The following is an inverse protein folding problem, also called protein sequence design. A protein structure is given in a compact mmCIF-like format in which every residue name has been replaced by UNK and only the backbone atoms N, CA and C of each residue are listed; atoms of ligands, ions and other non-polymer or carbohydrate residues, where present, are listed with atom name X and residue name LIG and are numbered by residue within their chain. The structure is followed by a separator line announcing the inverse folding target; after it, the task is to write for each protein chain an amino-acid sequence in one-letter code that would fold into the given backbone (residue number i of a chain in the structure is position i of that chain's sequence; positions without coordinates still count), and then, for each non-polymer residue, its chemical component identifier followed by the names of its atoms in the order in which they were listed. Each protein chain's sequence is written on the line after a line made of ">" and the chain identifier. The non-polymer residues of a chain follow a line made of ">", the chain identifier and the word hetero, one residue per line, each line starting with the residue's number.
data_IF_863246169662
#
_entry.id   IF_863246169662
#
_cell.length_a   1.000
_cell.length_b   1.000
_cell.length_c   1.000
_cell.angle_alpha   90.00
_cell.angle_beta   90.00
_cell.angle_gamma   90.00
#
_symmetry.space_group_name_H-M   'P 1'
#
loop_
_entity.id
_entity.type
_entity.pdbx_description
1 polymer ?
#
# COMPACT_ATOMS: atom_id res chain seq x y z
N UNK A 1 -33.94 20.82 3.94
CA UNK A 1 -32.58 19.97 4.20
C UNK A 1 -31.39 20.74 3.35
N UNK A 2 -30.74 20.90 4.27
CA UNK A 2 -29.36 21.60 3.66
C UNK A 2 -28.32 20.72 3.00
N UNK A 3 -28.64 20.28 1.45
CA UNK A 3 -27.67 18.83 1.15
C UNK A 3 -26.42 19.21 2.00
N UNK A 4 -25.46 18.26 2.32
CA UNK A 4 -23.93 18.88 2.59
C UNK A 4 -23.44 18.75 1.14
N UNK A 5 -22.34 19.78 1.29
CA UNK A 5 -21.59 19.92 -0.02
C UNK A 5 -21.20 18.10 -0.09
N UNK A 6 -20.81 17.51 -1.80
CA UNK A 6 -20.12 16.80 -1.98
C UNK A 6 -19.15 16.81 -1.60
N UNK A 7 -17.99 15.57 -1.89
CA UNK A 7 -16.18 15.51 -1.28
C UNK A 7 -16.01 16.95 -2.56
N UNK A 8 -16.60 16.14 -3.85
CA UNK A 8 -15.97 16.87 -5.10
C UNK A 8 -16.31 18.98 -5.23
N UNK A 9 -17.09 18.72 -4.30
CA UNK A 9 -17.55 20.51 -4.25
C UNK A 9 -16.56 20.88 -3.52
N UNK A 10 -16.34 20.00 -2.08
CA UNK A 10 -15.48 20.48 -1.66
C UNK A 10 -14.27 20.73 -1.83
N UNK A 11 -13.58 19.56 -2.49
CA UNK A 11 -12.23 19.72 -3.30
C UNK A 11 -11.88 21.14 -4.06
N UNK A 12 -13.15 20.92 -4.96
CA UNK A 12 -13.08 22.54 -6.31
C UNK A 12 -12.61 23.50 -4.76
N UNK A 13 -13.72 23.96 -3.75
CA UNK A 13 -13.21 25.22 -3.25
C UNK A 13 -12.37 25.22 -2.46
N UNK A 14 -11.60 24.41 -2.17
CA UNK A 14 -10.51 24.43 -1.77
C UNK A 14 -9.22 24.46 -2.63
N UNK A 15 -9.52 24.54 -3.88
CA UNK A 15 -8.20 24.08 -5.03
C UNK A 15 -8.34 26.11 -5.27
N UNK A 16 -9.89 26.48 -5.24
CA UNK A 16 -10.09 28.06 -5.30
C UNK A 16 -9.31 28.38 -4.34
N UNK A 17 -9.62 28.25 -2.95
CA UNK A 17 -9.49 28.85 -1.84
C UNK A 17 -7.97 29.04 -1.84
N UNK A 18 -6.98 27.84 -2.34
CA UNK A 18 -5.85 28.02 -2.42
C UNK A 18 -4.70 28.89 -3.17
N UNK A 19 -5.73 28.85 -4.47
CA UNK A 19 -5.51 30.18 -5.79
C UNK A 19 -5.00 31.17 -5.04
N UNK A 20 -6.55 31.73 -4.35
CA UNK A 20 -6.58 32.60 -4.28
C UNK A 20 -6.03 33.33 -2.69
N UNK A 21 -5.72 32.29 -1.71
CA UNK A 21 -4.67 32.37 -0.70
C UNK A 21 -3.35 31.72 -0.36
N UNK A 22 -2.48 31.66 -1.16
CA UNK A 22 -1.30 30.67 -1.68
C UNK A 22 -0.38 31.15 -0.10
N UNK A 23 -0.50 32.24 0.43
CA UNK A 23 0.26 32.25 1.59
C UNK A 23 -0.29 32.11 3.08
N UNK A 24 -1.64 31.51 2.80
CA UNK A 24 -2.20 30.99 3.97
C UNK A 24 -1.76 29.99 4.69
N UNK A 25 -1.55 29.08 5.81
CA UNK A 25 -1.84 28.05 6.38
C UNK A 25 -2.71 27.50 6.04
N UNK A 26 -4.04 27.80 6.21
CA UNK A 26 -5.43 27.01 5.71
C UNK A 26 -4.63 26.44 4.47
N UNK A 27 -4.01 26.87 3.35
CA UNK A 27 -4.03 26.61 2.29
C UNK A 27 -3.02 25.13 2.39
N UNK A 28 -2.38 24.75 2.95
CA UNK A 28 -1.73 24.20 3.10
C UNK A 28 -2.04 22.87 3.67
N UNK A 29 -2.93 23.43 4.51
CA UNK A 29 -4.24 22.37 5.91
C UNK A 29 -4.80 21.79 4.10
N UNK A 30 -5.30 22.90 3.52
CA UNK A 30 -6.76 21.91 2.50
C UNK A 30 -5.93 21.30 1.33
N UNK A 31 -4.45 21.40 0.70
CA UNK A 31 -3.68 20.71 0.15
C UNK A 31 -3.63 19.46 0.74
N UNK A 32 -3.22 19.20 1.84
CA UNK A 32 -2.82 17.71 2.34
C UNK A 32 -4.75 17.15 2.31
N UNK A 33 -5.27 17.48 3.37
CA UNK A 33 -6.90 16.82 3.27
C UNK A 33 -7.29 16.75 1.99
N UNK A 34 -7.58 17.27 1.26
CA UNK A 34 -8.58 17.46 0.24
C UNK A 34 -7.77 16.52 -1.12
N UNK A 35 -6.91 16.88 -1.12
CA UNK A 35 -5.58 16.41 -2.69
C UNK A 35 -4.81 15.42 -2.04
N UNK A 36 -3.90 15.38 -0.86
CA UNK A 36 -2.38 14.73 -0.68
C UNK A 36 -3.44 13.18 -0.08
N UNK A 37 -3.82 13.60 0.88
CA UNK A 37 -4.63 12.08 1.57
C UNK A 37 -5.93 11.06 1.66
N UNK A 38 -5.86 11.32 -0.34
CA UNK A 38 -6.62 10.35 -1.28
C UNK A 38 -6.38 9.53 -1.37
N UNK A 39 -6.87 8.27 -1.79
CA UNK A 39 -6.83 6.91 -1.58
C UNK A 39 -5.98 6.52 -3.15
N UNK A 40 -6.23 7.84 -4.31
CA UNK A 40 -5.79 7.86 -5.62
C UNK A 40 -5.70 9.67 -5.93
N UNK A 41 -4.31 9.94 -5.16
CA UNK A 41 -3.80 11.35 -5.06
C UNK A 41 -3.72 11.63 -6.74
N UNK A 42 -3.89 12.66 -7.50
CA UNK A 42 -3.48 13.25 -8.27
C UNK A 42 -2.16 14.22 -8.11
N UNK A 43 -0.67 13.41 -8.54
CA UNK A 43 0.12 14.11 -8.25
C UNK A 43 0.45 15.16 -8.99
N UNK A 44 0.47 15.56 -10.07
CA UNK A 44 -0.03 16.41 -11.10
C UNK A 44 -0.35 17.89 -10.49
N UNK A 45 -1.91 17.55 -10.25
CA UNK A 45 -2.09 18.58 -9.85
C UNK A 45 -1.91 18.81 -8.43
N UNK A 46 -1.30 18.17 -7.42
CA UNK A 46 -0.67 18.29 -6.11
C UNK A 46 0.37 19.22 -6.63
N UNK A 47 1.62 18.76 -7.24
CA UNK A 47 2.72 19.59 -7.65
C UNK A 47 2.11 21.17 -8.22
N UNK A 48 1.19 21.42 -9.19
CA UNK A 48 0.58 22.74 -9.41
C UNK A 48 0.49 23.31 -7.70
N UNK A 49 -0.41 22.66 -7.59
CA UNK A 49 -0.79 23.91 -6.09
C UNK A 49 0.25 24.27 -5.04
N UNK A 50 1.09 23.19 -4.94
CA UNK A 50 2.08 23.46 -4.20
C UNK A 50 3.24 24.22 -4.94
N UNK A 51 3.41 24.67 -6.19
CA UNK A 51 4.05 25.43 -6.76
C UNK A 51 3.85 26.97 -7.03
N UNK A 52 2.22 27.37 -6.87
CA UNK A 52 1.89 28.47 -6.32
C UNK A 52 1.93 28.85 -4.93
N UNK A 53 2.07 27.90 -4.39
CA UNK A 53 1.84 27.99 -2.44
C UNK A 53 3.62 28.47 -2.12
N UNK A 54 4.92 27.64 -3.47
CA UNK A 54 5.89 27.65 -2.52
C UNK A 54 6.99 28.94 -2.43
N UNK A 55 6.49 30.46 -3.04
CA UNK A 55 6.62 31.29 -3.54
C UNK A 55 6.88 32.33 -2.31
N UNK A 56 6.08 31.66 -1.16
CA UNK A 56 5.06 32.53 -0.54
C UNK A 56 5.24 31.92 0.87
N UNK A 57 5.59 30.58 0.92
CA UNK A 57 5.42 29.37 2.74
C UNK A 57 6.86 29.86 3.53
N UNK A 58 6.79 30.65 4.42
CA UNK A 58 8.57 30.14 4.94
C UNK A 58 8.70 28.91 5.33
N UNK A 59 7.51 27.78 5.53
CA UNK A 59 7.85 26.37 5.74
C UNK A 59 8.47 25.69 4.94
N UNK A 60 9.61 25.76 3.95
CA UNK A 60 10.14 25.18 3.58
C UNK A 60 10.14 23.57 4.32
N UNK A 61 10.29 23.41 5.31
CA UNK A 61 10.73 21.96 5.70
C UNK A 61 9.57 21.37 5.56
N UNK A 62 8.02 21.58 5.85
CA UNK A 62 6.41 21.16 5.43
C UNK A 62 6.87 20.79 3.73
N UNK A 63 7.15 21.74 2.73
CA UNK A 63 6.68 21.80 1.37
C UNK A 63 8.00 20.76 0.77
N UNK A 64 9.38 20.65 1.68
CA UNK A 64 10.46 19.45 1.28
C UNK A 64 9.51 18.07 1.62
N UNK A 65 9.13 17.97 2.86
CA UNK A 65 8.44 16.61 3.39
C UNK A 65 7.61 16.24 2.02
N UNK A 66 6.77 17.56 1.99
CA UNK A 66 5.56 16.58 1.20
C UNK A 66 5.44 16.22 -0.10
N UNK A 67 6.88 17.52 -1.12
CA UNK A 67 7.22 16.85 -2.46
C UNK A 67 7.79 15.70 -2.10
N UNK A 68 8.58 15.03 -1.04
CA UNK A 68 9.36 13.71 -0.58
C UNK A 68 8.22 12.42 -0.68
N UNK A 69 7.57 12.57 0.04
CA UNK A 69 6.02 12.12 0.26
C UNK A 69 5.19 12.00 -1.17
N UNK A 70 5.27 13.05 -1.94
CA UNK A 70 4.67 12.51 -3.38
C UNK A 70 5.57 12.08 -4.50
N UNK A 71 7.17 12.35 -4.15
CA UNK A 71 7.38 11.46 -5.23
C UNK A 71 7.72 10.59 -4.81
N UNK A 72 7.34 9.75 -3.70
CA UNK A 72 7.86 8.00 -3.30
C UNK A 72 6.62 7.83 -3.44
N UNK A 73 5.21 8.23 -3.40
CA UNK A 73 3.96 7.81 -3.78
C UNK A 73 4.20 7.39 -5.24
N UNK A 74 4.62 8.58 -6.17
CA UNK A 74 5.21 8.25 -7.40
C UNK A 74 5.46 6.86 -7.92
N UNK A 75 6.83 6.90 -7.03
CA UNK A 75 7.47 5.58 -7.62
C UNK A 75 6.72 4.50 -7.09
N UNK A 76 5.67 4.35 -6.09
CA UNK A 76 5.24 2.88 -6.04
C UNK A 76 3.95 3.50 -6.07
N UNK A 77 3.20 3.93 -7.27
CA UNK A 77 2.36 3.87 -8.02
C UNK A 77 1.81 2.33 -8.89
N UNK A 78 0.71 2.30 -9.28
CA UNK A 78 0.28 1.28 -10.19
C UNK A 78 0.94 0.88 -11.63
N UNK A 79 1.28 0.46 -11.73
CA UNK A 79 2.74 0.01 -12.84
C UNK A 79 3.57 0.34 -12.87
N UNK A 80 4.19 0.83 -11.81
CA UNK A 80 5.55 0.87 -11.39
C UNK A 80 6.15 -0.59 -10.45
N UNK A 81 7.53 -0.41 -11.24
CA UNK A 81 7.70 -1.63 -10.12
C UNK A 81 8.15 -1.33 -8.53
N UNK A 82 7.29 -2.57 -7.86
CA UNK A 82 8.11 -2.21 -6.22
C UNK A 82 9.68 -2.36 -6.03
N UNK A 83 9.63 -1.84 -5.03
CA UNK A 83 10.67 -1.62 -4.28
C UNK A 83 11.08 -2.85 -4.06
N UNK A 84 12.56 -3.08 -3.71
CA UNK A 84 13.16 -4.22 -3.18
C UNK A 84 13.12 -4.26 -1.90
N UNK A 85 12.97 -5.53 -1.12
CA UNK A 85 12.93 -5.75 0.23
C UNK A 85 13.79 -7.10 0.92
N UNK A 86 14.65 -7.32 1.54
CA UNK A 86 14.91 -8.51 2.03
C UNK A 86 14.76 -8.24 3.64
N UNK A 87 13.91 -9.10 4.45
CA UNK A 87 13.20 -8.90 5.49
C UNK A 87 13.66 -10.59 6.10
N UNK A 88 13.60 -10.50 7.56
CA UNK A 88 13.59 -11.94 8.14
C UNK A 88 12.64 -12.60 8.81
N UNK A 89 12.21 -13.54 8.32
CA UNK A 89 10.74 -14.33 8.94
C UNK A 89 11.14 -14.99 10.19
N UNK A 90 10.22 -15.67 10.59
CA UNK A 90 10.16 -15.94 12.55
C UNK A 90 11.19 -16.81 12.13
N UNK A 91 11.68 -17.77 11.70
CA UNK A 91 13.01 -18.35 11.62
C UNK A 91 14.09 -18.11 11.14
N UNK A 92 13.97 -16.74 11.32
CA UNK A 92 15.30 -15.51 10.99
C UNK A 92 15.69 -16.15 9.34
N UNK A 93 15.09 -16.98 8.12
CA UNK A 93 15.43 -16.80 6.96
C UNK A 93 15.20 -15.26 6.40
N UNK A 94 16.07 -14.95 5.53
CA UNK A 94 15.94 -13.47 4.81
C UNK A 94 14.59 -14.53 3.33
N UNK A 95 13.92 -13.52 3.31
CA UNK A 95 13.06 -13.77 2.09
C UNK A 95 13.24 -12.27 1.58
N UNK A 96 12.90 -12.68 0.03
CA UNK A 96 13.28 -11.65 -0.71
C UNK A 96 11.88 -11.95 -1.73
N UNK A 97 11.94 -10.46 -2.66
CA UNK A 97 10.86 -11.09 -4.04
C UNK A 97 11.16 -12.39 -4.89
N UNK A 98 12.91 -12.92 -4.67
CA UNK A 98 13.38 -13.90 -5.49
C UNK A 98 13.19 -15.09 -4.61
N UNK A 99 12.68 -15.10 -3.28
CA UNK A 99 12.60 -16.03 -2.63
C UNK A 99 11.62 -17.41 -3.16
N UNK A 100 12.00 -18.64 -3.16
CA UNK A 100 11.27 -19.57 -3.72
C UNK A 100 9.75 -19.66 -3.20
N UNK A 101 9.21 -19.52 -2.50
CA UNK A 101 7.92 -19.30 -2.35
C UNK A 101 6.71 -18.58 -2.64
N UNK A 102 8.09 -16.95 -3.39
CA UNK A 102 7.19 -15.96 -4.13
C UNK A 102 7.85 -15.85 -5.30
N UNK A 103 8.84 -16.29 -5.78
CA UNK A 103 9.45 -15.93 -7.23
C UNK A 103 8.59 -16.21 -8.43
N UNK A 104 8.46 -15.53 -9.41
CA UNK A 104 7.16 -15.82 -10.29
C UNK A 104 5.76 -16.17 -10.42
N UNK A 105 4.97 -15.66 -9.23
CA UNK A 105 3.83 -15.44 -8.64
C UNK A 105 3.51 -13.86 -8.46
N UNK A 106 2.21 -13.76 -9.12
CA UNK A 106 1.93 -11.85 -8.22
C UNK A 106 1.79 -12.59 -6.43
N UNK A 107 1.76 -11.34 -5.86
CA UNK A 107 2.31 -11.44 -4.58
C UNK A 107 1.34 -10.45 -3.99
N UNK A 108 0.41 -11.00 -2.89
CA UNK A 108 -0.24 -10.02 -2.17
C UNK A 108 0.77 -10.08 -0.80
N UNK A 109 1.38 -8.67 -0.66
CA UNK A 109 1.41 -8.10 0.16
C UNK A 109 0.89 -7.05 1.40
N UNK A 110 0.61 -7.80 2.83
CA UNK A 110 0.03 -6.80 3.47
C UNK A 110 0.83 -6.55 4.84
N UNK A 111 0.82 -5.13 5.02
CA UNK A 111 1.42 -4.29 6.07
C UNK A 111 0.89 -4.19 6.86
N UNK A 112 1.03 -4.64 8.55
CA UNK A 112 0.14 -5.01 9.57
C UNK A 112 0.85 -4.74 10.63
N UNK A 113 0.80 -4.49 12.41
CA UNK A 113 1.30 -4.27 13.09
C UNK A 113 0.30 -5.21 14.16
N UNK A 114 1.02 -5.89 15.48
CA UNK A 114 0.57 -6.45 16.70
C UNK A 114 -0.57 -5.47 17.67
N UNK A 115 -0.32 -3.86 17.64
CA UNK A 115 -0.45 -2.86 18.04
C UNK A 115 -1.49 -1.94 17.16
N UNK A 116 -1.83 -2.54 16.27
CA UNK A 116 -2.50 -1.63 14.99
C UNK A 116 -4.19 -1.91 15.75
N UNK A 117 -5.15 -0.90 14.91
CA UNK A 117 -6.40 -0.64 15.84
C UNK A 117 -6.78 -2.21 15.51
N UNK A 118 -7.99 -2.68 16.79
CA UNK A 118 -8.14 -4.23 16.92
C UNK A 118 -8.91 -4.25 16.03
N UNK A 119 -10.37 -3.41 15.73
CA UNK A 119 -11.30 -3.58 14.39
C UNK A 119 -10.63 -3.74 13.22
N UNK A 120 -9.84 -3.48 12.69
CA UNK A 120 -9.07 -2.60 10.90
C UNK A 120 -8.71 -4.05 11.16
N UNK A 121 -7.73 -4.62 12.29
CA UNK A 121 -6.81 -5.81 11.91
C UNK A 121 -7.86 -7.03 12.13
N UNK A 122 -8.97 -7.00 12.70
CA UNK A 122 -9.61 -8.33 13.14
C UNK A 122 -10.41 -8.59 11.29
N UNK A 123 -10.91 -7.41 11.16
CA UNK A 123 -11.58 -7.39 9.55
C UNK A 123 -10.52 -8.21 8.70
N UNK A 124 -9.46 -7.03 8.50
CA UNK A 124 -8.42 -7.54 7.31
C UNK A 124 -8.00 -9.20 7.49
N UNK A 125 -7.68 -9.44 9.04
CA UNK A 125 -6.99 -10.55 9.03
C UNK A 125 -8.30 -11.74 8.51
N UNK A 126 -9.61 -11.59 9.07
CA UNK A 126 -10.64 -12.26 8.56
C UNK A 126 -10.63 -12.60 7.09
N UNK A 127 -10.77 -11.19 6.49
CA UNK A 127 -10.62 -11.87 4.82
C UNK A 127 -9.03 -12.34 4.54
N UNK A 128 -8.23 -11.72 4.68
CA UNK A 128 -6.90 -12.40 3.96
C UNK A 128 -6.50 -13.86 4.75
N UNK A 129 -7.33 -14.39 6.05
CA UNK A 129 -7.49 -15.82 5.98
C UNK A 129 -8.44 -16.63 5.32
N UNK A 130 -9.63 -15.59 4.73
CA UNK A 130 -10.30 -16.48 3.30
C UNK A 130 -9.24 -16.69 2.21
N UNK A 131 -8.77 -15.57 1.70
CA UNK A 131 -7.90 -15.27 0.61
C UNK A 131 -6.81 -16.87 0.48
N UNK A 132 -5.89 -16.57 1.96
CA UNK A 132 -5.23 -17.54 2.06
C UNK A 132 -5.29 -19.14 1.85
N UNK A 133 -6.36 -19.48 2.46
CA UNK A 133 -7.73 -20.53 2.26
C UNK A 133 -7.72 -21.23 1.10
N UNK A 134 -8.32 -19.90 0.10
CA UNK A 134 -8.67 -20.18 -1.47
C UNK A 134 -7.61 -20.68 -2.13
N UNK A 135 -6.34 -19.93 -1.59
CA UNK A 135 -5.11 -19.46 -2.53
C UNK A 135 -3.63 -20.50 -2.50
N UNK A 136 -3.74 -21.02 -0.86
CA UNK A 136 -2.72 -21.51 -0.72
C UNK A 136 -1.46 -22.30 -1.27
N UNK A 137 -2.50 -23.55 -2.09
CA UNK A 137 -2.01 -24.29 -3.05
C UNK A 137 -1.72 -23.78 -4.60
N UNK A 138 -2.01 -22.35 -4.68
CA UNK A 138 -2.33 -21.85 -6.25
C UNK A 138 -0.98 -21.56 -6.75
N UNK A 139 -0.45 -22.07 -7.81
CA UNK A 139 1.03 -21.72 -7.77
C UNK A 139 1.29 -20.11 -9.00
N UNK A 140 0.17 -19.38 -8.94
CA UNK A 140 0.55 -18.29 -9.66
C UNK A 140 0.17 -17.33 -8.60
N UNK A 141 -0.09 -16.96 -7.32
CA UNK A 141 -0.35 -16.26 -5.97
C UNK A 141 0.50 -16.43 -5.16
N UNK A 142 1.26 -15.56 -4.32
CA UNK A 142 1.45 -15.95 -2.77
C UNK A 142 1.00 -14.82 -1.98
N UNK A 143 1.29 -14.67 -1.04
CA UNK A 143 0.77 -13.75 0.16
C UNK A 143 1.91 -13.79 1.32
N UNK A 144 2.51 -12.93 1.27
CA UNK A 144 3.46 -12.00 2.41
C UNK A 144 3.03 -11.19 3.57
N UNK A 145 3.35 -11.46 4.97
CA UNK A 145 2.79 -10.38 5.52
C UNK A 145 4.20 -9.72 6.17
N UNK A 146 4.19 -7.96 5.78
CA UNK A 146 5.03 -7.41 6.68
C UNK A 146 4.77 -6.69 7.73
N UNK A 147 5.47 -7.29 8.38
CA UNK A 147 4.79 -6.29 10.26
C UNK A 147 5.84 -5.37 10.32
N UNK A 148 4.94 -3.82 11.10
CA UNK A 148 5.63 -2.72 11.58
C UNK A 148 5.70 -2.65 12.71
N UNK A 149 6.06 -3.93 13.54
CA UNK A 149 6.13 -4.18 15.10
C UNK A 149 7.91 -3.98 15.33
N UNK A 150 8.20 -2.97 16.18
CA UNK A 150 9.39 -2.78 17.03
C UNK A 150 9.80 -4.02 17.96
N UNK A 151 9.22 -4.91 18.54
CA UNK A 151 8.93 -5.66 19.68
C UNK A 151 8.95 -7.70 19.16
N UNK A 152 9.16 -8.52 19.03
CA UNK A 152 9.78 -9.55 18.73
C UNK A 152 8.75 -10.35 19.25
N UNK A 153 8.55 -10.44 20.48
CA UNK A 153 7.65 -11.10 21.00
C UNK A 153 6.13 -11.14 20.72
N UNK A 154 5.95 -9.94 20.76
CA UNK A 154 4.50 -9.18 20.33
C UNK A 154 4.33 -9.58 19.23
N UNK A 155 4.98 -9.63 18.16
CA UNK A 155 5.17 -10.09 17.09
C UNK A 155 4.96 -11.07 16.86
N UNK A 156 5.45 -12.53 17.49
CA UNK A 156 5.08 -14.01 17.71
C UNK A 156 4.22 -14.08 18.19
N UNK A 157 3.55 -13.60 19.03
CA UNK A 157 2.39 -13.75 19.66
C UNK A 157 1.39 -13.18 19.08
N UNK A 158 0.92 -12.29 18.32
CA UNK A 158 -0.14 -11.96 17.44
C UNK A 158 0.27 -12.76 16.10
N UNK A 159 0.77 -13.10 15.27
CA UNK A 159 0.90 -14.42 14.50
C UNK A 159 0.05 -15.04 15.01
N UNK A 160 0.49 -15.88 16.35
CA UNK A 160 0.23 -17.43 16.70
C UNK A 160 -1.71 -17.15 17.17
N UNK A 161 -1.89 -15.75 17.99
CA UNK A 161 -2.92 -15.64 17.94
C UNK A 161 -3.97 -15.40 17.03
N UNK A 162 -3.61 -14.65 16.28
CA UNK A 162 -4.57 -14.23 14.68
C UNK A 162 -4.25 -15.32 13.74
N UNK A 163 -3.65 -16.40 13.92
CA UNK A 163 -3.26 -17.63 13.17
C UNK A 163 -2.99 -17.14 11.34
N UNK A 164 -2.40 -16.24 11.69
CA UNK A 164 -1.55 -15.63 10.48
C UNK A 164 -0.82 -16.79 9.30
N UNK A 165 -1.26 -17.31 9.10
CA UNK A 165 -0.54 -19.23 8.88
C UNK A 165 0.31 -19.17 6.78
N UNK A 166 0.46 -17.27 6.72
CA UNK A 166 1.28 -17.13 5.12
C UNK A 166 2.11 -16.30 5.58
N UNK A 167 3.46 -16.64 4.61
CA UNK A 167 4.61 -16.47 4.83
C UNK A 167 4.48 -14.85 6.10
N UNK A 168 5.43 -14.54 7.31
CA UNK A 168 5.13 -13.21 8.08
C UNK A 168 7.07 -13.24 8.28
N UNK A 169 7.63 -11.69 7.33
CA UNK A 169 8.53 -10.73 7.61
C UNK A 169 8.47 -9.62 9.04
N UNK A 170 9.34 -9.37 9.12
CA UNK A 170 9.53 -7.92 10.07
C UNK A 170 11.14 -7.42 10.15
N UNK A 171 11.70 -6.30 10.25
CA UNK A 171 12.79 -6.01 10.60
C UNK A 171 12.96 -5.00 11.88
N UNK A 172 11.65 -4.92 12.51
CA UNK A 172 11.55 -4.47 13.60
C UNK A 172 11.83 -2.79 14.01
N UNK A 173 11.67 -2.38 12.65
CA UNK A 173 11.73 -1.30 12.62
C UNK A 173 10.52 0.09 12.95
N UNK A 174 9.60 -0.35 13.12
CA UNK A 174 8.29 0.36 13.37
C UNK A 174 7.85 0.59 11.95
N UNK A 175 7.27 2.13 12.47
CA UNK A 175 7.03 3.14 11.33
C UNK A 175 8.40 3.89 10.53
N UNK A 176 9.47 3.77 11.00
CA UNK A 176 10.79 4.08 10.69
C UNK A 176 11.44 2.88 9.90
N UNK A 177 10.58 1.75 9.93
CA UNK A 177 10.99 0.55 8.52
C UNK A 177 11.46 1.32 7.67
N UNK A 178 12.69 0.95 7.02
CA UNK A 178 12.80 1.32 5.37
C UNK A 178 12.31 0.94 4.03
N UNK A 179 11.45 -0.85 4.29
CA UNK A 179 10.43 -1.23 3.51
C UNK A 179 9.60 -0.34 3.60
N UNK A 180 8.42 -0.20 4.93
CA UNK A 180 7.26 0.78 4.77
C UNK A 180 7.50 2.62 4.09
N UNK A 181 9.27 2.75 4.56
CA UNK A 181 9.29 4.36 3.76
C UNK A 181 8.92 3.75 2.39
N UNK A 182 9.88 3.00 1.96
CA UNK A 182 10.55 2.72 0.45
C UNK A 182 8.72 2.48 -0.18
N UNK A 183 7.92 1.93 0.37
CA UNK A 183 6.58 1.28 0.06
C UNK A 183 5.19 2.54 0.45
N UNK A 184 5.86 3.44 0.58
CA UNK A 184 5.05 4.57 1.02
C UNK A 184 4.23 4.32 1.62
N UNK A 185 4.23 3.39 3.11
CA UNK A 185 3.37 2.78 3.96
C UNK A 185 3.16 4.24 5.06
N UNK A 186 1.62 4.77 5.00
CA UNK A 186 1.36 5.69 5.88
C UNK A 186 0.67 5.26 7.37
N UNK A 187 0.05 4.04 6.99
CA UNK A 187 -0.88 3.52 8.41
C UNK A 187 -1.08 2.25 8.22
N UNK A 188 -1.39 1.12 8.98
CA UNK A 188 -1.35 -0.28 8.83
C UNK A 188 -2.96 -0.37 9.05
N UNK A 189 -3.81 -1.33 9.13
CA UNK A 189 -3.26 -2.53 7.53
C UNK A 189 -3.42 -1.84 6.13
N UNK A 190 -2.50 -2.21 5.44
CA UNK A 190 -2.47 -1.76 4.33
C UNK A 190 -1.87 -2.60 3.23
N UNK A 191 -2.26 -2.86 2.21
CA UNK A 191 -1.91 -4.04 1.31
C UNK A 191 -1.61 -3.69 -0.44
N UNK A 192 -0.71 -4.27 -1.18
CA UNK A 192 -0.28 -3.91 -2.15
C UNK A 192 -0.31 -5.33 -2.67
N UNK A 193 -1.31 -5.29 -4.26
CA UNK A 193 -1.07 -6.32 -4.87
C UNK A 193 0.31 -6.41 -6.30
N UNK A 194 1.05 -7.06 -6.49
CA UNK A 194 2.19 -7.58 -7.25
C UNK A 194 1.97 -8.10 -8.16
N UNK A 195 2.17 -8.26 -9.91
CA UNK A 195 1.98 -8.84 -10.65
C UNK A 195 3.34 -9.99 -10.23
N UNK A 196 3.57 -11.12 -11.47
CA UNK A 196 4.12 -11.78 -11.05
C UNK A 196 6.11 -11.54 -11.67
N UNK A 197 5.94 -10.31 -12.32
CA UNK A 197 6.93 -9.47 -12.92
C UNK A 197 7.46 -8.54 -11.99
N UNK A 198 6.43 -8.22 -10.85
CA UNK A 198 6.96 -7.26 -9.74
C UNK A 198 5.89 -5.92 -9.71
N UNK A 199 5.49 -5.49 -10.82
CA UNK A 199 5.07 -4.19 -10.84
C UNK A 199 3.41 -4.25 -9.84
N UNK A 200 3.15 -3.11 -9.56
CA UNK A 200 1.94 -2.97 -8.27
C UNK A 200 1.14 -2.58 -9.48
N UNK A 201 -0.01 -3.79 -8.97
CA UNK A 201 -1.27 -3.68 -9.63
C UNK A 201 -2.08 -2.51 -9.06
N UNK A 202 -2.21 -3.00 -7.80
CA UNK A 202 -3.22 -2.12 -6.97
C UNK A 202 -2.31 -2.00 -5.00
N UNK A 203 -3.39 -1.06 -4.58
CA UNK A 203 -3.08 -0.91 -3.29
C UNK A 203 -4.26 -0.80 -2.45
N UNK A 204 -3.90 -1.25 -1.39
CA UNK A 204 -5.26 -0.76 -0.21
C UNK A 204 -6.84 -1.12 -0.72
N UNK A 205 -6.63 -2.21 -1.29
CA UNK A 205 -8.32 -3.06 -1.77
C UNK A 205 -8.85 -3.67 -0.43
N UNK A 206 -10.21 -3.36 0.03
CA UNK A 206 -10.73 -4.30 0.83
C UNK A 206 -11.78 -5.11 0.33
N UNK A 207 -12.30 -5.80 0.71
CA UNK A 207 -13.41 -6.86 0.91
C UNK A 207 -13.88 -7.26 -0.31
N UNK A 208 -14.72 -7.26 -1.13
CA UNK A 208 -14.85 -7.79 -2.60
C UNK A 208 -14.08 -6.97 -3.82
N UNK A 209 -13.76 -5.74 -3.59
CA UNK A 209 -12.56 -5.33 -4.89
C UNK A 209 -11.66 -6.29 -4.22
N UNK A 210 -11.18 -6.58 -3.05
CA UNK A 210 -9.48 -7.34 -2.78
C UNK A 210 -9.67 -8.39 -3.31
N UNK A 211 -10.77 -9.44 -3.08
CA UNK A 211 -11.12 -10.48 -3.79
C UNK A 211 -11.63 -11.06 -5.38
N UNK A 212 -12.20 -9.93 -5.84
CA UNK A 212 -12.19 -9.70 -7.42
C UNK A 212 -10.99 -9.48 -7.73
N UNK A 213 -9.74 -8.63 -7.36
CA UNK A 213 -9.05 -8.20 -8.04
C UNK A 213 -7.48 -9.55 -8.28
N UNK A 214 -7.31 -9.96 -7.04
CA UNK A 214 -6.97 -11.33 -7.02
C UNK A 214 -7.78 -12.77 -7.55
N UNK A 215 -8.95 -12.28 -7.80
CA UNK A 215 -9.13 -13.49 -8.80
C UNK A 215 -8.97 -13.48 -10.30
N UNK A 216 -8.74 -12.02 -10.74
CA UNK A 216 -8.53 -11.41 -12.20
C UNK A 216 -7.40 -11.92 -12.55
N UNK A 217 -6.07 -11.49 -11.47
CA UNK A 217 -4.89 -11.78 -11.55
C UNK A 217 -4.69 -12.87 -11.85
N UNK A 218 -5.30 -14.17 -11.04
CA UNK A 218 -5.05 -15.20 -10.64
C UNK A 218 -5.29 -16.69 -12.33
N UNK A 219 -6.91 -15.90 -12.92
CA UNK A 219 -7.42 -16.46 -14.14
C UNK A 219 -6.54 -16.16 -15.14
N UNK A 220 -6.02 -14.60 -15.01
CA UNK A 220 -5.23 -14.24 -15.95
C UNK A 220 -3.95 -14.79 -16.28
N UNK A 221 -3.12 -15.69 -15.13
CA UNK A 221 -2.39 -16.22 -15.16
C UNK A 221 -2.45 -18.05 -15.64
N UNK A 222 -3.39 -18.23 -15.28
CA UNK A 222 -3.64 -19.52 -15.43
C UNK A 222 -4.42 -19.99 -17.22
N UNK A 223 -4.99 -18.32 -17.85
CA UNK A 223 -5.05 -18.59 -19.07
C UNK A 223 -4.09 -18.47 -19.96
N UNK A 224 -2.89 -17.84 -19.49
CA UNK A 224 -1.48 -17.32 -19.83
C UNK A 224 -0.70 -19.00 -19.66
N UNK A 225 -0.66 -19.34 -18.68
CA UNK A 225 0.09 -21.09 -18.62
C UNK A 225 -0.77 -21.75 -20.08
N UNK A 226 -1.79 -21.97 -19.74
CA UNK A 226 -2.56 -22.82 -21.03
C UNK A 226 -2.23 -22.29 -22.52
N UNK A 227 -1.88 -21.13 -22.82
CA UNK A 227 -2.12 -20.63 -24.12
C UNK A 227 -0.09 -21.25 -24.67
N UNK A 228 0.98 -21.03 -23.41
CA UNK A 228 1.90 -21.40 -23.84
C UNK A 228 2.22 -22.95 -23.56
N UNK A 229 1.71 -23.45 -22.81
CA UNK A 229 1.54 -25.36 -23.34
C UNK A 229 0.78 -25.44 -24.70
N UNK A 230 0.43 -24.60 -25.22
CA UNK A 230 -0.14 -25.16 -26.74
C UNK A 230 0.91 -24.91 -27.27
N UNK A 231 1.42 -24.13 -27.36
CA UNK A 231 2.29 -23.46 -28.39
C UNK A 231 3.83 -23.92 -28.34
N UNK A 232 3.94 -25.25 -27.30
CA UNK A 232 4.64 -25.82 -27.17
C UNK A 232 4.90 -27.27 -27.53
N UNK A 233 3.28 -27.34 -28.21
CA UNK A 233 2.94 -29.05 -28.78
C UNK A 233 2.81 -28.88 -30.51
#
# INVERSE_FOLDING_TARGET
>A
GLNSPSEKDLEQKAEEFIQQHHSSFVSLYLLDKYFVQKESPDFNKIKKLIEVMTGILQDKLYIEQLNEAISLSEKTGTGKYAPFFSLSNIKGEKITRSSEDLKKKNLLINFWASWGDSISNHQSNTELKEIYQKYKKNKHIAMLGISLDIDKQEWQDAIKRDTLNWEQVCDFGGLNSEVAKQYAIKQVPSNILLSADGKILAKNLKGEQLKKKIEEVVTSAEEKEKQDNKKKK
#
